data_IF_301342361936
#
_entry.id   IF_301342361936
#
_cell.length_a   1.000
_cell.length_b   1.000
_cell.length_c   1.000
_cell.angle_alpha   90.00
_cell.angle_beta   90.00
_cell.angle_gamma   90.00
#
_symmetry.space_group_name_H-M   'P 1'
#
loop_
_entity.id
_entity.type
_entity.pdbx_description
1 polymer ?
#
# COMPACT_ATOMS: atom_id res chain seq x y z
N UNK A 1 45.98 48.19 -101.64
CA UNK A 1 46.32 46.91 -100.92
C UNK A 1 47.06 47.23 -99.59
N UNK A 2 47.86 48.49 -99.24
CA UNK A 2 48.19 49.18 -97.76
C UNK A 2 47.12 49.31 -97.06
N UNK A 3 46.05 50.21 -97.29
CA UNK A 3 45.16 51.21 -97.04
C UNK A 3 43.75 50.18 -96.67
N UNK A 4 43.80 48.41 -97.55
CA UNK A 4 43.06 47.92 -97.27
C UNK A 4 43.17 46.65 -96.16
N UNK A 5 44.78 46.57 -96.00
CA UNK A 5 45.29 46.07 -95.10
C UNK A 5 44.78 46.54 -93.69
N UNK A 6 45.28 48.16 -93.43
CA UNK A 6 44.94 48.76 -92.15
C UNK A 6 43.80 48.84 -92.00
N UNK A 7 42.78 49.14 -93.12
CA UNK A 7 41.44 49.26 -92.32
C UNK A 7 40.64 48.06 -91.78
N UNK A 8 41.23 46.16 -92.05
CA UNK A 8 40.91 45.20 -91.91
C UNK A 8 41.37 45.07 -90.64
N UNK A 9 42.79 45.52 -90.13
CA UNK A 9 43.32 45.20 -88.85
C UNK A 9 42.49 45.79 -87.90
N UNK A 10 42.20 47.51 -88.26
CA UNK A 10 42.23 47.94 -87.21
C UNK A 10 40.53 47.81 -86.91
N UNK A 11 39.81 47.51 -87.72
CA UNK A 11 38.40 46.72 -87.87
C UNK A 11 37.98 45.79 -86.91
N UNK A 12 39.00 44.77 -87.37
CA UNK A 12 38.94 43.74 -86.49
C UNK A 12 39.34 43.81 -84.87
N UNK A 13 40.83 44.05 -85.05
CA UNK A 13 40.69 44.72 -83.22
C UNK A 13 39.89 45.60 -82.81
N UNK A 14 39.45 46.66 -83.49
CA UNK A 14 38.15 47.43 -82.66
C UNK A 14 36.92 46.61 -82.12
N UNK A 15 36.38 45.70 -83.45
CA UNK A 15 35.48 45.00 -82.99
C UNK A 15 35.53 43.53 -82.25
N UNK A 16 36.92 43.15 -82.25
CA UNK A 16 37.41 42.02 -81.30
C UNK A 16 37.65 42.76 -79.55
N UNK A 17 38.10 43.87 -79.41
CA UNK A 17 37.91 44.47 -78.53
C UNK A 17 36.69 45.15 -77.59
N UNK A 18 35.85 45.19 -78.92
CA UNK A 18 34.91 46.05 -77.87
C UNK A 18 33.87 45.21 -77.75
N UNK A 19 33.87 43.69 -78.41
CA UNK A 19 33.43 42.68 -78.19
C UNK A 19 33.65 42.02 -77.17
N UNK A 20 34.74 41.47 -76.77
CA UNK A 20 35.51 40.92 -75.48
C UNK A 20 34.98 42.14 -74.34
N UNK A 21 35.07 43.62 -74.38
CA UNK A 21 35.00 44.38 -73.42
C UNK A 21 33.74 44.53 -72.85
N UNK A 22 32.79 44.74 -74.15
CA UNK A 22 31.37 45.73 -73.70
C UNK A 22 30.31 44.45 -73.93
N UNK A 23 30.64 43.09 -74.06
CA UNK A 23 29.84 41.57 -74.40
C UNK A 23 30.35 40.40 -73.16
N UNK A 24 31.75 40.40 -73.59
CA UNK A 24 31.99 38.61 -72.69
C UNK A 24 32.35 39.28 -71.12
N UNK A 25 33.07 40.34 -70.97
CA UNK A 25 33.07 40.68 -69.45
C UNK A 25 31.56 40.81 -68.53
N UNK A 26 30.74 41.36 -69.04
CA UNK A 26 29.60 42.01 -68.16
C UNK A 26 28.82 40.63 -67.76
N UNK A 27 28.73 39.77 -69.25
CA UNK A 27 27.84 38.74 -69.52
C UNK A 27 28.38 37.54 -68.54
N UNK A 28 29.83 37.40 -68.13
CA UNK A 28 30.44 36.40 -67.42
C UNK A 28 30.47 37.10 -65.98
N UNK A 29 30.37 38.18 -65.51
CA UNK A 29 30.22 38.57 -64.43
C UNK A 29 29.13 38.83 -64.11
N UNK A 30 28.02 38.81 -64.90
CA UNK A 30 26.69 39.03 -64.47
C UNK A 30 26.11 37.18 -64.40
N UNK A 31 26.71 36.22 -65.17
CA UNK A 31 26.32 34.69 -64.95
C UNK A 31 27.05 34.23 -63.83
N UNK A 32 28.79 34.49 -63.60
CA UNK A 32 29.17 34.51 -62.04
C UNK A 32 28.10 35.00 -61.05
N UNK A 33 28.53 35.97 -60.98
CA UNK A 33 27.97 36.23 -59.56
C UNK A 33 26.47 36.24 -59.57
N UNK A 34 25.76 35.91 -60.40
CA UNK A 34 24.18 35.62 -60.58
C UNK A 34 23.83 33.93 -60.09
N UNK A 35 24.77 33.20 -61.04
CA UNK A 35 24.63 31.78 -60.27
C UNK A 35 25.41 31.34 -59.36
N UNK A 36 26.73 31.89 -58.38
CA UNK A 36 27.16 31.89 -56.96
C UNK A 36 26.14 31.90 -56.07
N UNK A 37 25.96 33.52 -56.44
CA UNK A 37 24.54 33.77 -55.13
C UNK A 37 23.44 33.42 -55.15
N UNK A 38 22.59 32.94 -56.49
CA UNK A 38 21.27 32.47 -56.62
C UNK A 38 21.96 30.87 -55.51
N UNK A 39 22.47 29.95 -56.55
CA UNK A 39 23.24 28.92 -55.72
C UNK A 39 23.22 28.58 -54.48
N UNK A 40 23.82 29.43 -54.26
CA UNK A 40 24.85 29.49 -52.47
C UNK A 40 23.57 30.08 -51.30
N UNK A 41 22.96 30.95 -51.37
CA UNK A 41 21.80 31.30 -50.95
C UNK A 41 20.44 30.61 -51.55
N UNK A 42 20.38 30.09 -52.32
CA UNK A 42 19.13 29.23 -52.02
C UNK A 42 19.26 28.10 -51.62
N UNK A 43 20.44 27.50 -51.77
CA UNK A 43 21.02 26.34 -51.21
C UNK A 43 21.48 26.03 -49.87
N UNK A 44 21.78 26.90 -49.61
CA UNK A 44 21.87 27.50 -48.05
C UNK A 44 20.53 27.72 -47.22
N UNK A 45 19.70 29.02 -47.57
CA UNK A 45 18.64 28.97 -46.91
C UNK A 45 17.64 27.54 -46.99
N UNK A 46 17.84 27.32 -48.50
CA UNK A 46 16.78 26.07 -48.79
C UNK A 46 16.93 24.64 -47.60
N UNK A 47 18.11 24.39 -47.55
CA UNK A 47 18.69 23.83 -46.71
C UNK A 47 18.69 23.77 -45.25
N UNK A 48 19.20 24.42 -45.01
CA UNK A 48 18.83 25.33 -43.55
C UNK A 48 17.53 24.88 -43.10
N UNK A 49 16.59 26.04 -43.72
CA UNK A 49 15.54 26.05 -43.63
C UNK A 49 14.43 24.85 -43.64
N UNK A 50 14.63 24.16 -44.83
CA UNK A 50 14.14 23.09 -44.82
C UNK A 50 14.58 21.82 -43.41
N UNK A 51 16.38 21.58 -43.37
CA UNK A 51 16.53 20.52 -42.43
C UNK A 51 16.10 21.11 -40.91
N UNK A 52 16.21 22.18 -40.36
CA UNK A 52 15.80 22.68 -39.57
C UNK A 52 14.32 22.94 -39.00
N UNK A 53 13.55 23.30 -40.00
CA UNK A 53 11.95 22.64 -39.62
C UNK A 53 11.70 21.39 -40.01
N UNK A 54 12.21 21.09 -40.75
CA UNK A 54 12.23 18.96 -40.85
C UNK A 54 12.40 18.28 -39.81
N UNK A 55 13.73 18.48 -39.12
CA UNK A 55 14.44 17.93 -38.09
C UNK A 55 13.21 18.31 -36.96
N UNK A 56 13.58 19.83 -36.49
CA UNK A 56 12.67 20.30 -34.93
C UNK A 56 11.16 19.85 -35.15
N UNK A 57 10.66 19.74 -36.52
CA UNK A 57 9.07 19.64 -35.94
C UNK A 57 9.00 17.83 -36.16
N UNK A 58 9.37 17.39 -36.68
CA UNK A 58 9.57 15.73 -36.54
C UNK A 58 10.22 15.34 -35.64
N UNK A 59 10.61 15.76 -35.35
CA UNK A 59 11.68 15.18 -34.04
C UNK A 59 10.71 15.62 -32.44
N UNK A 60 10.37 16.74 -32.75
CA UNK A 60 9.49 17.26 -31.35
C UNK A 60 8.34 16.38 -31.66
N UNK A 61 7.36 16.49 -32.93
CA UNK A 61 6.20 16.05 -32.53
C UNK A 61 6.16 14.66 -32.36
N UNK A 62 7.44 13.68 -33.15
CA UNK A 62 7.28 12.24 -32.57
C UNK A 62 7.83 11.91 -31.90
N UNK A 63 8.54 12.84 -31.01
CA UNK A 63 9.17 12.23 -29.38
C UNK A 63 8.10 12.72 -28.66
N UNK A 64 7.43 13.87 -28.52
CA UNK A 64 6.49 14.39 -27.23
C UNK A 64 5.51 13.69 -27.92
N UNK A 65 5.14 13.02 -29.06
CA UNK A 65 3.71 12.38 -29.23
C UNK A 65 3.98 10.58 -28.90
N UNK A 66 5.05 10.14 -28.90
CA UNK A 66 5.31 8.41 -29.01
C UNK A 66 5.80 8.84 -27.15
N UNK A 67 6.15 9.49 -26.46
CA UNK A 67 6.33 9.65 -25.24
C UNK A 67 4.76 9.87 -23.95
N UNK A 68 4.16 10.97 -24.50
CA UNK A 68 3.10 10.67 -24.71
C UNK A 68 1.83 9.54 -24.55
N UNK A 69 2.04 9.36 -25.72
CA UNK A 69 1.00 7.78 -26.43
C UNK A 69 1.68 6.65 -25.01
N UNK A 70 2.87 6.42 -25.45
CA UNK A 70 4.17 4.97 -24.40
C UNK A 70 3.45 5.52 -22.94
N UNK A 71 3.53 6.69 -22.56
CA UNK A 71 4.00 7.23 -21.13
C UNK A 71 1.88 7.26 -20.49
N UNK A 72 0.71 7.26 -21.54
CA UNK A 72 -0.16 7.13 -20.86
C UNK A 72 -0.56 5.40 -21.04
N UNK A 73 -0.59 4.88 -22.02
CA UNK A 73 -0.50 3.64 -22.30
C UNK A 73 -0.51 2.91 -21.59
N UNK A 74 1.45 2.82 -21.11
CA UNK A 74 1.67 2.15 -19.99
C UNK A 74 1.07 2.16 -18.76
N UNK A 75 0.73 3.66 -18.32
CA UNK A 75 0.28 4.23 -16.96
C UNK A 75 -1.10 3.74 -16.77
N UNK A 76 -1.96 4.05 -17.93
CA UNK A 76 -3.07 2.97 -17.99
C UNK A 76 -3.49 1.95 -18.06
N UNK A 77 -2.48 1.17 -18.93
CA UNK A 77 -2.30 -0.64 -18.95
C UNK A 77 -2.12 -0.77 -17.96
N UNK A 78 -0.87 -1.32 -16.87
CA UNK A 78 0.05 -0.96 -15.86
C UNK A 78 -0.84 -0.67 -14.32
N UNK A 79 -1.36 0.21 -14.21
CA UNK A 79 -2.24 0.91 -13.46
C UNK A 79 -3.84 -0.14 -13.58
N UNK A 80 -4.41 -0.28 -14.26
CA UNK A 80 -5.62 -1.00 -14.61
C UNK A 80 -5.24 -2.56 -13.98
N UNK A 81 -4.44 -3.16 -15.15
CA UNK A 81 -4.14 -4.56 -14.98
C UNK A 81 -3.47 -4.48 -13.05
N UNK A 82 -2.24 -3.78 -13.08
CA UNK A 82 -1.97 -4.33 -11.44
C UNK A 82 -2.62 -4.30 -10.63
N UNK A 83 -3.50 -2.74 -10.19
CA UNK A 83 -4.69 -2.48 -9.56
C UNK A 83 -5.51 -3.63 -9.51
N UNK A 84 -6.42 -3.98 -10.91
CA UNK A 84 -7.21 -5.22 -10.86
C UNK A 84 -6.84 -6.36 -10.22
N UNK A 85 -5.61 -7.06 -10.94
CA UNK A 85 -4.86 -8.39 -10.69
C UNK A 85 -4.62 -8.17 -9.05
N UNK A 86 -3.78 -7.37 -8.69
CA UNK A 86 -3.77 -7.19 -7.08
C UNK A 86 -4.57 -7.28 -6.51
N UNK A 87 -5.65 -5.91 -6.27
CA UNK A 87 -6.37 -5.66 -5.76
C UNK A 87 -7.55 -7.10 -5.59
N UNK A 88 -7.90 -7.81 -7.16
CA UNK A 88 -8.79 -9.16 -7.07
C UNK A 88 -8.25 -10.36 -6.00
N UNK A 89 -6.95 -10.33 -6.71
CA UNK A 89 -5.83 -11.34 -6.21
C UNK A 89 -5.58 -11.69 -4.33
N UNK A 90 -5.06 -10.59 -4.12
CA UNK A 90 -4.34 -9.69 -2.89
C UNK A 90 -5.90 -10.15 -2.13
N UNK A 91 -7.43 -9.33 -2.58
CA UNK A 91 -8.44 -9.14 -1.47
C UNK A 91 -8.77 -10.26 -1.30
N UNK A 92 -9.30 -11.15 -2.74
CA UNK A 92 -9.89 -12.78 -2.35
C UNK A 92 -8.58 -13.66 -1.66
N UNK A 93 -7.80 -13.57 -1.90
CA UNK A 93 -6.74 -14.86 -1.27
C UNK A 93 -6.51 -14.34 0.03
N UNK A 94 -6.19 -12.92 0.35
CA UNK A 94 -5.88 -12.61 1.46
C UNK A 94 -7.35 -12.76 2.46
N UNK A 95 -8.25 -12.70 2.30
CA UNK A 95 -9.29 -12.35 2.81
C UNK A 95 -10.11 -13.66 3.23
N UNK A 96 -9.89 -14.77 2.25
CA UNK A 96 -10.34 -15.65 2.17
C UNK A 96 -9.46 -16.38 3.17
N UNK A 97 -8.04 -16.80 2.81
CA UNK A 97 -7.18 -17.16 4.07
C UNK A 97 -6.90 -16.62 5.27
N UNK A 98 -7.07 -15.49 5.27
CA UNK A 98 -6.88 -14.40 6.77
C UNK A 98 -8.11 -14.44 7.16
N UNK A 99 -9.62 -14.86 6.56
CA UNK A 99 -10.78 -15.00 7.81
C UNK A 99 -10.72 -16.75 7.90
N UNK A 100 -10.68 -17.62 6.78
CA UNK A 100 -10.44 -18.83 7.57
C UNK A 100 -9.43 -19.51 8.45
N UNK A 101 -8.66 -19.02 8.21
CA UNK A 101 -7.58 -19.58 9.37
C UNK A 101 -7.64 -18.68 10.71
N UNK A 102 -7.53 -17.42 10.23
CA UNK A 102 -8.14 -16.62 11.66
C UNK A 102 -9.70 -17.49 12.21
N UNK A 103 -10.63 -17.16 11.65
CA UNK A 103 -11.89 -18.04 12.22
C UNK A 103 -11.57 -18.80 12.80
N UNK A 104 -10.81 -20.02 12.01
CA UNK A 104 -10.90 -21.48 12.25
C UNK A 104 -9.88 -21.25 13.59
N UNK A 105 -8.81 -21.29 13.50
CA UNK A 105 -7.86 -21.69 14.50
C UNK A 105 -8.15 -20.66 15.83
N UNK A 106 -8.57 -19.13 15.82
CA UNK A 106 -9.23 -18.49 17.02
C UNK A 106 -10.70 -19.21 17.56
N UNK A 107 -11.53 -19.48 16.23
CA UNK A 107 -12.63 -19.81 16.92
C UNK A 107 -11.93 -21.13 18.04
N UNK A 108 -11.78 -22.55 16.82
CA UNK A 108 -11.28 -23.23 17.79
C UNK A 108 -10.71 -22.98 19.08
N UNK A 109 -9.22 -22.76 19.29
CA UNK A 109 -8.73 -22.72 20.26
C UNK A 109 -9.10 -21.42 21.44
N UNK A 110 -10.19 -20.69 20.86
CA UNK A 110 -10.43 -19.29 21.66
C UNK A 110 -11.62 -20.69 22.53
N UNK A 111 -12.57 -21.20 21.88
CA UNK A 111 -13.69 -21.68 22.23
C UNK A 111 -13.21 -23.21 22.92
N UNK A 112 -12.21 -24.32 22.56
CA UNK A 112 -11.68 -24.85 23.33
C UNK A 112 -10.99 -24.67 24.60
N UNK A 113 -10.17 -23.48 25.08
CA UNK A 113 -10.08 -22.86 26.15
C UNK A 113 -10.93 -22.57 27.09
N UNK A 114 -11.45 -21.21 26.38
CA UNK A 114 -12.89 -20.96 27.08
C UNK A 114 -13.69 -21.87 27.96
N UNK A 115 -14.17 -22.87 26.76
CA UNK A 115 -15.05 -23.97 26.85
C UNK A 115 -14.44 -24.46 28.26
N UNK A 116 -13.47 -24.79 28.07
CA UNK A 116 -12.56 -26.10 29.20
C UNK A 116 -12.18 -25.61 30.26
N UNK A 117 -11.63 -24.14 30.17
CA UNK A 117 -11.42 -23.18 31.44
C UNK A 117 -12.21 -22.77 32.10
N UNK A 118 -13.86 -22.62 31.47
CA UNK A 118 -15.02 -21.95 32.20
C UNK A 118 -15.39 -23.81 32.77
N UNK A 119 -15.92 -24.79 32.04
CA UNK A 119 -16.42 -25.90 32.49
C UNK A 119 -15.45 -26.56 33.68
N UNK A 120 -14.21 -26.29 33.56
CA UNK A 120 -13.55 -26.88 34.76
C UNK A 120 -13.62 -26.15 35.72
N UNK A 121 -13.37 -24.40 35.83
CA UNK A 121 -13.61 -23.84 37.06
C UNK A 121 -14.90 -23.82 37.39
N UNK A 122 -16.10 -23.84 36.15
CA UNK A 122 -17.64 -23.87 37.31
C UNK A 122 -17.66 -24.84 37.65
N UNK A 123 -17.65 -26.21 37.17
CA UNK A 123 -17.25 -27.93 37.73
C UNK A 123 -16.60 -27.63 39.43
N UNK A 124 -15.20 -27.27 39.20
CA UNK A 124 -14.58 -27.48 40.52
C UNK A 124 -15.23 -26.57 41.42
N UNK A 125 -15.57 -25.19 41.35
CA UNK A 125 -16.42 -24.61 42.11
C UNK A 125 -17.28 -25.34 42.97
N UNK A 126 -18.31 -25.24 41.92
CA UNK A 126 -19.81 -26.02 42.28
C UNK A 126 -19.89 -27.40 43.38
N UNK A 127 -18.88 -28.15 42.76
CA UNK A 127 -18.53 -29.76 43.33
C UNK A 127 -18.31 -29.61 44.60
N UNK A 128 -16.91 -28.53 44.46
CA UNK A 128 -16.01 -27.97 45.92
C UNK A 128 -17.39 -27.93 46.57
N UNK A 129 -17.97 -26.40 46.67
CA UNK A 129 -18.98 -25.54 47.30
C UNK A 129 -20.01 -27.02 47.71
N UNK A 130 -20.47 -27.63 46.85
CA UNK A 130 -21.78 -28.73 46.79
C UNK A 130 -21.16 -29.94 47.55
N UNK A 131 -20.13 -29.46 47.78
CA UNK A 131 -19.51 -31.26 48.66
C UNK A 131 -19.44 -30.79 49.98
N UNK A 132 -18.47 -29.12 50.42
CA UNK A 132 -18.23 -28.72 51.43
C UNK A 132 -19.89 -28.35 51.97
N UNK A 133 -20.88 -28.10 51.40
CA UNK A 133 -21.91 -27.48 52.27
C UNK A 133 -22.36 -28.91 52.62
N UNK A 134 -22.51 -30.52 51.68
CA UNK A 134 -22.95 -31.35 52.33
C UNK A 134 -22.03 -31.90 53.08
N UNK A 135 -20.73 -31.90 53.14
CA UNK A 135 -19.80 -32.86 54.16
C UNK A 135 -20.23 -31.81 55.72
N UNK A 136 -20.06 -30.56 55.83
CA UNK A 136 -19.65 -29.51 57.34
C UNK A 136 -20.69 -28.70 57.50
N UNK A 137 -21.87 -28.64 56.51
CA UNK A 137 -23.14 -27.59 56.53
C UNK A 137 -24.42 -28.57 57.34
N UNK A 138 -24.66 -29.58 56.21
CA UNK A 138 -25.79 -30.63 56.58
C UNK A 138 -25.65 -31.13 57.75
N UNK A 139 -24.48 -31.97 58.25
CA UNK A 139 -24.87 -32.74 59.53
C UNK A 139 -24.83 -31.31 60.40
N UNK A 140 -24.10 -30.47 60.13
CA UNK A 140 -24.08 -29.29 61.29
C UNK A 140 -25.97 -28.45 61.17
N UNK A 141 -26.93 -28.64 60.44
CA UNK A 141 -27.92 -28.45 60.27
C UNK A 141 -28.71 -29.68 60.77
N UNK A 142 -28.34 -31.09 60.32
CA UNK A 142 -29.58 -32.43 60.69
C UNK A 142 -28.62 -32.95 62.41
N UNK A 143 -27.92 -31.82 62.93
CA UNK A 143 -27.31 -32.22 64.10
C UNK A 143 -27.95 -30.81 64.90
N UNK A 144 -28.55 -29.88 64.71
CA UNK A 144 -29.65 -28.33 65.17
C UNK A 144 -30.95 -29.14 65.43
N UNK A 145 -30.57 -29.54 66.80
CA UNK A 145 -32.47 -30.14 66.46
C UNK A 145 -33.21 -29.10 66.82
N UNK A 146 -34.81 -29.11 66.66
CA UNK A 146 -35.78 -27.93 66.70
C UNK A 146 -35.66 -27.66 68.23
N UNK A 147 -34.50 -26.85 68.68
CA UNK A 147 -34.77 -26.24 70.33
C UNK A 147 -35.11 -24.67 70.13
N UNK A 148 -36.35 -24.57 69.38
CA UNK A 148 -36.91 -23.41 69.79
C UNK A 148 -38.25 -23.33 70.04
N UNK A 149 -38.55 -24.27 71.44
CA UNK A 149 -39.27 -24.06 72.48
C UNK A 149 -38.62 -24.09 73.54
N UNK A 150 -38.03 -23.32 74.33
CA UNK A 150 -38.29 -23.03 75.72
C UNK A 150 -37.07 -22.03 76.45
N UNK A 151 -37.77 -20.93 76.76
CA UNK A 151 -37.03 -19.85 77.75
C UNK A 151 -35.96 -20.34 78.54
N UNK A 152 -34.36 -20.51 78.60
CA UNK A 152 -34.00 -19.64 79.30
C UNK A 152 -32.80 -18.97 79.16
N UNK A 153 -32.47 -17.94 79.66
CA UNK A 153 -31.78 -16.76 79.98
C UNK A 153 -30.05 -17.14 79.76
N UNK A 154 -29.78 -18.52 79.36
CA UNK A 154 -28.42 -18.80 79.43
C UNK A 154 -28.41 -19.17 77.63
N UNK A 155 -29.27 -18.68 76.82
CA UNK A 155 -29.10 -19.23 75.07
C UNK A 155 -28.15 -17.81 74.62
N UNK A 156 -28.00 -16.77 75.18
CA UNK A 156 -27.82 -16.14 74.41
C UNK A 156 -26.06 -15.89 74.37
N UNK A 157 -25.29 -16.56 74.74
CA UNK A 157 -24.17 -16.99 74.63
C UNK A 157 -23.93 -18.18 73.57
N UNK A 158 -24.37 -18.99 73.60
CA UNK A 158 -24.41 -20.27 72.82
C UNK A 158 -25.09 -20.14 71.26
N UNK A 159 -26.22 -19.13 71.21
CA UNK A 159 -26.64 -18.23 69.79
C UNK A 159 -25.57 -17.49 69.53
N UNK A 160 -24.80 -16.30 70.08
CA UNK A 160 -23.90 -16.03 69.38
C UNK A 160 -23.14 -16.56 69.33
N UNK A 161 -22.06 -17.68 69.86
CA UNK A 161 -21.38 -18.38 69.81
C UNK A 161 -21.27 -19.33 68.19
N UNK A 162 -23.00 -20.36 68.28
CA UNK A 162 -23.10 -20.85 66.86
C UNK A 162 -23.32 -20.04 65.78
N UNK A 163 -23.46 -18.80 66.00
CA UNK A 163 -23.66 -17.73 64.74
C UNK A 163 -22.53 -17.16 64.22
N UNK A 164 -21.64 -16.72 65.79
CA UNK A 164 -19.93 -16.67 65.27
C UNK A 164 -19.53 -17.54 64.60
N UNK A 165 -19.34 -18.86 64.77
CA UNK A 165 -18.90 -20.16 64.22
C UNK A 165 -19.65 -20.45 62.66
N UNK A 166 -20.85 -20.38 62.79
CA UNK A 166 -21.43 -20.01 61.19
C UNK A 166 -20.75 -18.93 59.81
N UNK A 167 -20.61 -17.92 60.90
CA UNK A 167 -20.31 -16.80 60.28
C UNK A 167 -18.35 -16.84 59.59
N UNK A 168 -17.65 -17.57 60.61
CA UNK A 168 -16.31 -17.97 60.89
C UNK A 168 -15.95 -19.04 59.85
N UNK A 169 -17.10 -20.03 59.60
CA UNK A 169 -16.60 -21.00 58.60
C UNK A 169 -17.09 -20.27 57.26
N UNK A 170 -18.13 -19.20 57.35
CA UNK A 170 -18.53 -18.87 55.79
C UNK A 170 -17.62 -17.77 55.50
N UNK A 171 -16.98 -16.73 56.21
CA UNK A 171 -15.42 -16.24 56.07
C UNK A 171 -14.42 -16.92 55.56
N UNK A 172 -14.07 -18.08 56.80
CA UNK A 172 -13.33 -18.93 55.92
C UNK A 172 -13.19 -19.31 54.49
N UNK A 173 -14.53 -19.58 54.41
CA UNK A 173 -14.65 -20.53 52.65
C UNK A 173 -15.04 -18.89 51.71
N UNK A 174 -15.29 -18.09 51.97
CA UNK A 174 -15.11 -16.47 51.22
C UNK A 174 -13.49 -16.38 50.92
N UNK A 175 -12.69 -16.37 52.27
CA UNK A 175 -11.19 -15.98 52.03
C UNK A 175 -10.74 -16.98 51.12
N UNK A 176 -11.06 -18.31 51.18
CA UNK A 176 -9.92 -19.89 50.35
C UNK A 176 -10.76 -19.45 49.18
N UNK A 177 -12.12 -19.32 48.94
CA UNK A 177 -12.30 -18.97 47.24
C UNK A 177 -11.74 -18.24 46.93
N UNK A 178 -11.16 -16.88 47.91
CA UNK A 178 -11.14 -15.31 47.30
C UNK A 178 -8.89 -15.91 47.28
N UNK A 179 -8.69 -16.80 48.04
CA UNK A 179 -7.25 -16.98 47.84
C UNK A 179 -7.32 -18.04 46.47
N UNK A 180 -7.54 -18.70 46.26
CA UNK A 180 -7.85 -19.63 45.31
C UNK A 180 -7.82 -18.76 43.98
N UNK A 181 -8.64 -17.92 44.03
CA UNK A 181 -8.83 -17.16 42.57
C UNK A 181 -7.70 -16.22 42.27
N UNK A 182 -7.47 -16.20 43.44
CA UNK A 182 -5.98 -14.97 43.15
C UNK A 182 -4.63 -15.65 42.63
N UNK A 183 -4.43 -17.05 43.30
CA UNK A 183 -3.59 -17.76 42.60
C UNK A 183 -3.78 -18.45 41.34
N UNK A 184 -5.02 -18.67 40.93
CA UNK A 184 -5.64 -18.96 39.46
C UNK A 184 -4.61 -17.61 38.31
N UNK A 185 -5.18 -16.75 38.91
CA UNK A 185 -5.01 -15.14 38.67
C UNK A 185 -3.47 -15.58 37.90
N UNK A 186 -2.57 -15.52 38.59
CA UNK A 186 -0.94 -15.62 39.11
C UNK A 186 -0.73 -16.62 38.04
N UNK A 187 -1.02 -17.47 38.01
CA UNK A 187 -0.73 -18.77 36.82
C UNK A 187 -0.85 -18.71 35.85
N UNK A 188 -1.80 -18.19 35.04
CA UNK A 188 -2.37 -17.36 34.04
C UNK A 188 -1.46 -16.49 33.28
N UNK A 189 -0.63 -15.68 34.06
CA UNK A 189 0.33 -15.01 33.39
C UNK A 189 1.81 -15.61 32.92
N UNK A 190 1.94 -16.42 33.80
CA UNK A 190 3.26 -17.16 33.43
C UNK A 190 3.46 -18.16 32.64
N UNK A 191 2.40 -18.20 31.85
CA UNK A 191 2.03 -18.94 30.80
C UNK A 191 1.98 -18.62 28.81
N UNK A 192 2.33 -17.31 29.24
CA UNK A 192 2.59 -16.46 27.97
C UNK A 192 4.31 -16.80 27.65
#
# INVERSE_FOLDING_TARGET
MHTYIRTYIRTYIHTYIHTYIHTYIPTYLHTYIHTYIHTYIHTYIHTYIHTYIHTYIHTYIHTCIHACIHACIHACIHTYIHTYIHTYIHTYIHTYIHTYIHTYIHTHIHTYIHIHTYIHIHTYIHTYVRAYIRMHMHPWILCFPPFFQANSTLEVGCQSCICSLGRFFMIRMWMHIMLLKMNYCTSQLDGF
#
